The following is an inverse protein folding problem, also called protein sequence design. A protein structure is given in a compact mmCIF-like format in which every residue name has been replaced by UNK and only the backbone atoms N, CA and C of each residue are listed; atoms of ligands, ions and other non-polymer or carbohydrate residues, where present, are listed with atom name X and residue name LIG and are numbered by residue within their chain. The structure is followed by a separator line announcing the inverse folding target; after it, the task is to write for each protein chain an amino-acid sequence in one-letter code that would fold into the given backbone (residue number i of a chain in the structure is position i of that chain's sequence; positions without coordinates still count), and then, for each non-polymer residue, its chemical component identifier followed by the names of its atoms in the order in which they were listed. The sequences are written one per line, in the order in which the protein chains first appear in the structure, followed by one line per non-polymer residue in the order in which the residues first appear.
data_IF_291802500887
#
_entry.id   IF_291802500887
#
_cell.length_a   1.000
_cell.length_b   1.000
_cell.length_c   1.000
_cell.angle_alpha   90.00
_cell.angle_beta   90.00
_cell.angle_gamma   90.00
#
_symmetry.space_group_name_H-M   'P 1'
#
loop_
_entity.id
_entity.type
_entity.pdbx_description
1 polymer ?
#
# COMPACT_ATOMS: atom_id res chain seq x y z
N UNK A 1 -3.86 -5.88 -1.96
CA UNK A 1 -3.38 -7.21 -2.48
C UNK A 1 -2.20 -7.29 -3.45
N UNK A 2 -0.99 -8.13 -3.23
CA UNK A 2 0.20 -8.28 -3.88
C UNK A 2 -0.41 -8.57 -5.43
N UNK A 3 0.40 -8.24 -6.85
CA UNK A 3 0.18 -8.49 -8.03
C UNK A 3 -0.83 -7.76 -8.65
N UNK A 4 -1.65 -6.82 -7.06
CA UNK A 4 -2.82 -6.08 -8.09
C UNK A 4 -2.47 -4.71 -9.03
N UNK A 5 -1.30 -4.34 -8.63
CA UNK A 5 -0.88 -3.43 -9.92
C UNK A 5 -0.43 -1.92 -9.29
N UNK A 6 -0.27 -2.38 -7.71
CA UNK A 6 0.66 -1.46 -7.29
C UNK A 6 1.93 -0.43 -7.81
N UNK A 7 2.54 -1.37 -8.07
CA UNK A 7 3.94 -0.59 -9.30
C UNK A 7 3.62 0.02 -9.78
N UNK A 8 2.67 -0.22 -10.83
CA UNK A 8 2.24 0.25 -12.07
C UNK A 8 1.11 1.73 -11.75
N UNK A 9 0.52 2.28 -10.22
CA UNK A 9 -0.35 2.91 -10.05
C UNK A 9 0.83 4.15 -9.14
N UNK A 10 2.19 3.00 -8.73
CA UNK A 10 2.94 4.08 -8.41
C UNK A 10 3.95 4.80 -9.27
N UNK A 11 4.42 4.35 -10.72
CA UNK A 11 4.45 5.17 -11.49
C UNK A 11 4.18 5.88 -12.43
N UNK A 12 2.71 5.67 -12.39
CA UNK A 12 1.76 6.60 -12.95
C UNK A 12 1.63 7.86 -12.07
N UNK A 13 2.00 7.41 -10.79
CA UNK A 13 1.92 8.95 -9.88
C UNK A 13 3.13 9.50 -10.11
N UNK A 14 4.29 8.93 -9.98
CA UNK A 14 5.39 9.52 -10.37
C UNK A 14 5.72 10.18 -11.64
N UNK A 15 5.02 9.86 -12.82
CA UNK A 15 5.14 10.62 -14.28
C UNK A 15 4.01 11.99 -13.98
N UNK A 16 3.17 11.97 -12.89
CA UNK A 16 2.07 12.79 -12.34
C UNK A 16 3.12 13.75 -11.84
N UNK A 17 4.32 13.60 -11.09
CA UNK A 17 4.86 14.92 -10.75
C UNK A 17 4.60 14.32 -9.38
N UNK A 18 4.57 13.24 -8.60
CA UNK A 18 4.42 13.23 -7.43
C UNK A 18 5.44 12.75 -6.84
N UNK A 19 5.90 13.08 -5.38
CA UNK A 19 7.14 12.35 -5.01
C UNK A 19 6.63 10.97 -4.24
N UNK A 20 7.04 9.65 -4.91
CA UNK A 20 6.63 8.59 -4.70
C UNK A 20 7.39 7.49 -3.25
N UNK A 21 7.28 7.52 -2.22
CA UNK A 21 7.93 6.31 -1.37
C UNK A 21 7.13 4.66 -1.25
N UNK A 22 8.08 4.20 -1.79
CA UNK A 22 7.62 2.52 -2.40
C UNK A 22 7.96 1.23 -1.03
N UNK A 23 6.93 1.04 -0.42
CA UNK A 23 7.86 -0.29 0.90
C UNK A 23 7.79 0.47 1.94
N UNK A 24 6.77 1.71 2.22
CA UNK A 24 7.19 2.24 3.65
C UNK A 24 6.61 1.50 4.87
N UNK A 25 7.35 1.52 6.16
CA UNK A 25 6.79 0.91 6.98
C UNK A 25 6.00 2.44 7.76
N UNK A 26 4.57 1.61 7.96
CA UNK A 26 3.62 2.70 8.36
C UNK A 26 4.08 3.33 9.55
N UNK A 27 4.58 3.31 10.64
CA UNK A 27 5.34 3.62 11.47
C UNK A 27 6.30 5.17 11.22
N UNK A 28 7.29 4.78 9.76
CA UNK A 28 7.64 5.94 9.24
C UNK A 28 6.74 7.42 8.43
N UNK A 29 5.31 6.63 8.41
CA UNK A 29 4.43 7.93 7.93
C UNK A 29 4.63 9.26 7.93
N UNK A 30 4.22 8.94 9.49
CA UNK A 30 4.62 10.50 10.06
C UNK A 30 5.40 11.29 9.82
N UNK A 31 6.77 10.84 9.56
CA UNK A 31 7.95 11.05 9.37
C UNK A 31 8.29 11.68 8.02
N UNK A 32 7.75 10.54 7.27
CA UNK A 32 7.97 10.74 5.64
C UNK A 32 6.88 12.41 5.21
N UNK A 33 6.19 12.59 5.83
CA UNK A 33 5.05 13.55 5.78
C UNK A 33 5.55 15.01 5.91
N UNK A 34 6.29 14.77 7.16
CA UNK A 34 7.11 16.03 8.04
C UNK A 34 8.32 16.61 7.27
N UNK A 35 8.75 15.35 6.72
CA UNK A 35 10.16 15.86 5.54
C UNK A 35 9.74 16.56 4.36
N UNK A 36 8.10 16.04 3.64
CA UNK A 36 7.49 16.23 2.42
C UNK A 36 6.84 18.10 3.16
N UNK A 37 6.77 17.88 3.70
CA UNK A 37 6.17 19.89 4.64
C UNK A 37 7.23 20.61 4.43
N UNK A 38 8.63 19.84 5.00
CA UNK A 38 9.53 20.98 5.06
C UNK A 38 10.02 21.26 4.13
N UNK A 39 10.19 20.17 2.86
CA UNK A 39 10.48 20.70 1.46
C UNK A 39 10.05 21.43 0.51
N UNK A 40 10.24 22.51 0.07
CA UNK A 40 9.77 23.44 -1.21
C UNK A 40 9.51 22.77 -1.97
N UNK A 41 9.94 21.85 -2.52
CA UNK A 41 9.69 20.77 -3.77
C UNK A 41 9.27 20.11 -4.23
N UNK A 42 8.58 19.47 -2.68
CA UNK A 42 7.64 18.29 -2.79
C UNK A 42 6.63 18.69 -2.59
N UNK A 43 5.24 18.97 -3.57
CA UNK A 43 4.20 19.23 -3.52
C UNK A 43 3.32 18.04 -3.27
N UNK A 44 3.35 17.38 -3.89
CA UNK A 44 2.68 15.79 -3.70
C UNK A 44 3.52 14.99 -3.28
N UNK A 45 2.79 14.02 -1.97
CA UNK A 45 3.61 12.71 -1.55
C UNK A 45 2.57 11.69 -1.84
N UNK A 46 3.46 10.31 -2.21
CA UNK A 46 2.56 9.13 -2.25
C UNK A 46 3.56 8.33 -1.83
N UNK A 47 2.17 7.37 -0.93
CA UNK A 47 3.40 6.51 -0.26
C UNK A 47 2.54 4.90 -0.63
N UNK A 48 3.45 4.02 -0.76
CA UNK A 48 2.83 2.90 -0.42
C UNK A 48 3.50 2.02 0.47
N UNK A 49 2.49 1.65 1.00
CA UNK A 49 2.45 0.97 2.57
C UNK A 49 2.49 -0.16 2.60
N UNK A 50 3.87 -0.98 3.46
CA UNK A 50 4.09 -2.25 3.82
C UNK A 50 3.37 -2.97 4.73
N UNK A 51 2.46 -3.70 4.28
CA UNK A 51 1.39 -4.21 5.30
C UNK A 51 1.49 -5.86 5.58
N UNK A 52 2.87 -6.15 5.56
CA UNK A 52 3.37 -7.07 6.16
C UNK A 52 3.40 -7.27 7.06
N UNK A 53 1.98 -7.26 8.30
CA UNK A 53 2.15 -7.60 9.50
C UNK A 53 1.08 -7.01 10.34
N UNK A 54 0.08 -7.87 11.28
CA UNK A 54 -0.83 -7.11 11.88
C UNK A 54 -1.00 -5.81 12.90
N UNK A 55 0.92 -5.92 13.39
CA UNK A 55 1.06 -4.51 14.07
C UNK A 55 1.36 -3.22 13.56
N UNK A 56 1.35 -3.10 12.17
CA UNK A 56 1.69 -2.23 11.02
C UNK A 56 0.17 -1.18 11.04
N UNK A 57 -0.98 -2.21 11.31
CA UNK A 57 -2.46 -1.62 11.06
C UNK A 57 -2.60 -0.20 11.72
N UNK A 58 -2.56 -0.45 13.30
CA UNK A 58 -2.14 0.32 13.91
C UNK A 58 -1.67 1.30 13.98
N UNK A 59 -0.51 1.57 13.61
CA UNK A 59 -0.30 2.37 13.28
C UNK A 59 -0.75 3.31 11.79
N UNK A 60 -0.94 2.75 11.01
CA UNK A 60 -1.10 2.52 9.50
C UNK A 60 -2.67 3.95 10.49
N UNK A 61 -3.83 3.17 10.79
CA UNK A 61 -4.96 3.60 11.09
C UNK A 61 -4.28 5.05 11.84
N UNK A 62 -3.96 4.93 12.79
CA UNK A 62 -3.17 6.14 13.89
C UNK A 62 -2.52 7.17 12.95
N UNK A 63 -1.77 7.29 11.80
CA UNK A 63 -1.20 8.17 11.06
C UNK A 63 -2.43 8.65 9.98
N UNK A 64 -3.57 7.87 9.91
CA UNK A 64 -4.60 8.34 8.40
C UNK A 64 -5.89 9.32 9.22
N UNK A 65 -5.46 9.02 10.61
CA UNK A 65 -6.43 9.69 11.71
C UNK A 65 -5.66 11.52 12.18
N UNK A 66 -4.61 11.04 12.27
CA UNK A 66 -3.58 12.16 12.95
C UNK A 66 -3.02 13.63 11.78
N UNK A 67 -2.90 12.86 10.17
CA UNK A 67 -2.65 13.67 9.24
C UNK A 67 -3.44 14.76 8.92
N UNK A 68 -4.66 14.30 8.70
CA UNK A 68 -6.12 15.77 8.42
C UNK A 68 -6.05 16.74 9.78
N UNK A 69 -6.04 16.20 10.66
CA UNK A 69 -5.97 17.24 12.05
C UNK A 69 -5.01 18.20 12.03
N UNK A 70 -3.68 17.98 11.30
CA UNK A 70 -2.93 18.58 10.69
C UNK A 70 -2.76 19.33 9.47
N UNK A 71 -4.12 19.40 9.33
CA UNK A 71 -4.35 19.91 7.47
C UNK A 71 -3.89 19.56 6.47
N UNK A 72 -3.35 17.96 6.44
CA UNK A 72 -3.27 17.16 5.19
C UNK A 72 -4.15 16.68 4.71
N UNK A 73 -4.56 16.63 3.40
CA UNK A 73 -5.35 16.07 3.04
C UNK A 73 -5.02 15.17 2.11
N UNK A 74 -5.67 13.49 3.24
CA UNK A 74 -4.80 12.25 2.67
C UNK A 74 -6.16 11.38 1.74
N UNK A 75 -5.69 10.90 0.53
CA UNK A 75 -6.64 9.50 -0.12
C UNK A 75 -5.93 8.31 0.00
N UNK A 76 -7.05 7.52 0.40
CA UNK A 76 -6.32 5.85 0.25
C UNK A 76 -6.65 5.34 -0.91
N UNK A 77 -6.07 4.80 -2.06
CA UNK A 77 -6.33 4.33 -2.86
C UNK A 77 -5.68 2.53 -2.06
N UNK A 78 -6.97 1.85 -2.82
CA UNK A 78 -6.57 0.09 -2.51
C UNK A 78 -7.49 -0.11 -3.83
N UNK A 79 -5.96 -0.89 -4.05
CA UNK A 79 -5.98 -1.77 -5.76
C UNK A 79 -6.53 -2.94 -5.31
N UNK A 80 -7.32 -3.73 -6.38
CA UNK A 80 -7.50 -5.05 -5.85
C UNK A 80 -7.87 -5.91 -7.37
N UNK A 81 -7.81 -6.91 -7.46
CA UNK A 81 -8.12 -7.76 -8.55
C UNK A 81 -8.73 -8.96 -9.07
N UNK A 82 -8.98 -9.83 -9.35
CA UNK A 82 -10.21 -11.15 -8.88
C UNK A 82 -8.68 -12.08 -8.97
N UNK A 83 -9.13 -13.65 -8.20
CA UNK A 83 -8.65 -13.67 -7.80
C UNK A 83 -7.64 -14.50 -8.97
N UNK A 84 -8.13 -15.33 -10.13
CA UNK A 84 -7.87 -15.34 -11.16
C UNK A 84 -6.90 -15.31 -12.00
N UNK A 85 -7.02 -13.41 -12.20
CA UNK A 85 -6.25 -12.66 -12.44
C UNK A 85 -4.68 -12.62 -11.77
N UNK A 86 -4.92 -12.69 -10.37
CA UNK A 86 -3.81 -12.58 -9.47
C UNK A 86 -2.76 -13.83 -9.62
N UNK A 87 -3.55 -15.23 -9.43
CA UNK A 87 -3.30 -16.32 -9.72
C UNK A 87 -2.52 -16.16 -11.48
N UNK A 88 -3.06 -15.80 -12.36
CA UNK A 88 -2.44 -15.61 -13.91
C UNK A 88 -0.93 -14.95 -13.88
N UNK A 89 -0.93 -13.76 -12.59
CA UNK A 89 0.21 -13.05 -12.59
C UNK A 89 1.35 -13.25 -11.77
N UNK A 90 0.84 -14.21 -10.80
CA UNK A 90 2.00 -15.25 -10.07
C UNK A 90 2.94 -15.91 -10.78
N UNK A 91 2.07 -16.70 -11.50
CA UNK A 91 2.35 -18.03 -12.27
C UNK A 91 3.21 -17.41 -13.91
N UNK A 92 2.57 -16.49 -14.32
CA UNK A 92 3.89 -15.56 -15.47
C UNK A 92 4.90 -15.02 -14.97
N UNK A 93 5.52 -14.48 -13.07
CA UNK A 93 6.27 -13.78 -13.13
C UNK A 93 6.90 -14.97 -11.95
N UNK A 94 7.01 -16.20 -12.11
CA UNK A 94 7.26 -17.72 -11.80
C UNK A 94 7.74 -16.82 -10.37
N UNK A 95 7.33 -15.68 -9.50
CA UNK A 95 7.47 -15.21 -8.27
C UNK A 95 6.59 -15.75 -6.99
N UNK A 96 6.95 -16.22 -6.11
CA UNK A 96 6.25 -16.81 -4.94
C UNK A 96 5.96 -15.75 -4.60
N UNK A 97 4.26 -16.00 -3.85
CA UNK A 97 3.41 -15.17 -2.76
C UNK A 97 4.08 -14.86 -1.63
N UNK A 98 3.98 -13.65 -0.78
CA UNK A 98 5.13 -13.65 0.99
C UNK A 98 4.05 -14.40 1.88
N UNK A 99 2.42 -14.54 1.65
CA UNK A 99 1.97 -15.65 2.76
C UNK A 99 1.65 -16.90 1.92
N UNK A 100 2.36 -17.08 1.11
CA UNK A 100 2.50 -18.61 0.36
C UNK A 100 2.38 -19.57 1.66
N UNK A 101 3.38 -19.73 1.91
CA UNK A 101 4.58 -20.62 2.49
C UNK A 101 4.65 -21.63 1.36
N UNK A 102 4.16 -22.98 2.01
CA UNK A 102 4.66 -24.15 1.41
C UNK A 102 2.80 -24.86 0.52
N UNK A 103 2.08 -23.81 0.98
CA UNK A 103 0.57 -24.03 0.51
C UNK A 103 0.46 -22.93 -0.91
N UNK A 104 -0.61 -22.74 -1.66
CA UNK A 104 -1.06 -22.82 -2.86
C UNK A 104 -1.05 -21.61 -3.25
N UNK A 105 -1.32 -20.28 -4.24
CA UNK A 105 -1.38 -19.21 -4.40
C UNK A 105 -2.36 -18.99 -3.64
N UNK A 106 -3.11 -19.49 -4.56
CA UNK A 106 -4.74 -19.39 -4.11
C UNK A 106 -4.60 -19.35 -2.28
N UNK A 107 -4.27 -19.35 -1.73
CA UNK A 107 -4.41 -20.20 -0.37
C UNK A 107 -3.57 -18.79 0.17
N UNK A 108 -2.88 -18.31 -0.05
CA UNK A 108 -1.87 -17.06 0.27
C UNK A 108 -2.63 -15.83 -0.12
N UNK A 109 -3.83 -15.35 -1.27
CA UNK A 109 -3.97 -14.59 -1.61
C UNK A 109 -5.25 -14.10 -0.75
N UNK A 110 -6.06 -16.14 -0.20
CA UNK A 110 -7.13 -15.44 0.78
C UNK A 110 -6.78 -14.95 2.02
N UNK A 111 -5.52 -15.18 2.22
CA UNK A 111 -4.82 -14.94 3.64
C UNK A 111 -4.90 -13.09 3.77
N UNK A 112 -4.15 -13.18 2.44
CA UNK A 112 -4.06 -11.54 2.06
C UNK A 112 -5.07 -10.47 2.39
N UNK A 113 -6.54 -11.19 1.63
CA UNK A 113 -7.34 -10.27 1.46
C UNK A 113 -7.90 -10.14 3.06
N UNK A 114 -7.83 -11.05 3.65
CA UNK A 114 -8.14 -11.41 5.44
C UNK A 114 -7.79 -9.91 5.78
N UNK A 115 -6.34 -10.34 5.68
CA UNK A 115 -5.81 -9.18 6.45
C UNK A 115 -5.60 -7.71 6.12
N UNK A 116 -6.32 -7.72 4.77
CA UNK A 116 -6.27 -6.02 3.87
C UNK A 116 -7.52 -5.49 3.92
N UNK A 117 -8.71 -6.69 4.98
CA UNK A 117 -10.51 -6.19 4.51
C UNK A 117 -10.45 -4.53 5.24
N UNK A 118 -9.81 -4.47 6.57
CA UNK A 118 -10.25 -3.74 7.31
C UNK A 118 -9.75 -2.06 6.12
N UNK A 119 -8.41 -2.48 5.88
CA UNK A 119 -8.33 -1.34 4.64
C UNK A 119 -9.18 -0.87 3.65
N UNK A 120 -9.48 -1.79 3.02
CA UNK A 120 -10.70 -2.10 1.97
C UNK A 120 -11.62 -1.67 2.34
N UNK A 121 -12.35 -1.40 3.71
CA UNK A 121 -13.16 -0.76 3.92
C UNK A 121 -13.21 0.82 4.28
N UNK A 122 -11.75 1.14 4.15
CA UNK A 122 -11.49 2.67 5.17
C UNK A 122 -11.13 3.16 3.54
N UNK A 123 -11.05 2.51 2.42
CA UNK A 123 -10.51 3.26 1.25
C UNK A 123 -11.01 4.10 0.55
N UNK A 124 -10.59 4.90 -0.24
CA UNK A 124 -11.78 6.01 -1.00
C UNK A 124 -12.27 5.81 -2.29
#
# INVERSE_FOLDING_TARGET
MSGAGRSTAARALEDLGWFVIDNLPPSLLQQAVQLARASDDIAKLAVVVDVRGKTFFSHLNQALETLPAVGIGVRTLFLESSDEALVRRFESSRRPHPLQGSQRIIDGLHAERVILGDLRANAD
#
